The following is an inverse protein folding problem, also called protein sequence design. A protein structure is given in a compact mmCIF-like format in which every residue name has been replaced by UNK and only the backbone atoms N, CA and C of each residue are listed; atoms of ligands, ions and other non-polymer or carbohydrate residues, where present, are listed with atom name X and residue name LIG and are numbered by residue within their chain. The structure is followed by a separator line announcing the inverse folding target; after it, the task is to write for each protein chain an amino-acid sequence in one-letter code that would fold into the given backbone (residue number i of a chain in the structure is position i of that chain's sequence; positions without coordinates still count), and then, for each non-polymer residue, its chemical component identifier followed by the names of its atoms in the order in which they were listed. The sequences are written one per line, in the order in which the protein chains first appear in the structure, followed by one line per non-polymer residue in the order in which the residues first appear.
data_IF_121344348594
#
_entry.id   IF_121344348594
#
_cell.length_a   1.000
_cell.length_b   1.000
_cell.length_c   1.000
_cell.angle_alpha   90.00
_cell.angle_beta   90.00
_cell.angle_gamma   90.00
#
_symmetry.space_group_name_H-M   'P 1'
#
loop_
_entity.id
_entity.type
_entity.pdbx_description
1 polymer ?
#
# COMPACT_ATOMS: atom_id res chain seq x y z
N UNK A 1 9.09 30.34 39.66
CA UNK A 1 8.13 30.38 38.61
C UNK A 1 9.18 30.92 37.48
N UNK A 2 8.94 30.04 37.01
CA UNK A 2 9.88 29.83 35.51
C UNK A 2 9.21 29.36 34.59
N UNK A 3 7.96 30.00 33.28
CA UNK A 3 7.23 29.16 32.79
C UNK A 3 8.23 28.91 31.68
N UNK A 4 8.18 27.93 31.09
CA UNK A 4 8.78 27.26 29.98
C UNK A 4 7.81 27.71 28.94
N UNK A 5 8.10 28.41 27.89
CA UNK A 5 7.14 28.48 27.04
C UNK A 5 7.52 26.62 26.17
N UNK A 6 6.61 26.55 25.70
CA UNK A 6 6.30 25.41 25.14
C UNK A 6 6.38 25.45 23.63
N UNK A 7 7.34 25.77 22.70
CA UNK A 7 7.03 26.15 21.88
C UNK A 7 6.22 25.28 20.86
N UNK A 8 5.16 25.43 20.24
CA UNK A 8 4.09 24.49 19.84
C UNK A 8 4.89 23.94 18.65
N UNK A 9 5.50 23.25 18.63
CA UNK A 9 6.33 22.55 16.98
C UNK A 9 5.54 22.11 16.27
N UNK A 10 4.75 22.28 15.84
CA UNK A 10 3.62 22.27 14.86
C UNK A 10 4.18 21.39 13.62
N UNK A 11 4.41 19.63 13.94
CA UNK A 11 4.74 18.97 12.91
C UNK A 11 3.89 18.93 12.26
N UNK A 12 3.80 19.26 11.09
CA UNK A 12 3.16 18.68 10.09
C UNK A 12 3.93 17.37 9.60
N UNK A 13 3.24 16.07 10.24
CA UNK A 13 3.56 14.92 9.88
C UNK A 13 2.90 14.70 8.59
N UNK A 14 3.66 14.94 7.88
CA UNK A 14 3.54 15.14 6.42
C UNK A 14 3.45 13.40 6.02
N UNK A 15 2.34 12.68 5.70
CA UNK A 15 2.40 11.39 5.48
C UNK A 15 3.71 10.72 5.24
N UNK A 16 4.53 9.66 5.17
CA UNK A 16 5.58 9.05 4.93
C UNK A 16 5.28 9.19 3.31
N UNK A 17 4.30 9.21 2.78
CA UNK A 17 3.76 8.56 1.29
C UNK A 17 4.32 9.07 0.31
N UNK A 18 4.73 10.37 -0.26
CA UNK A 18 5.16 11.20 -0.94
C UNK A 18 6.96 10.88 -2.00
N UNK A 19 7.58 9.92 -1.07
CA UNK A 19 8.99 9.92 -1.06
C UNK A 19 9.04 8.64 -2.14
N UNK A 20 9.05 8.90 -3.30
CA UNK A 20 8.96 8.07 -4.52
C UNK A 20 9.11 8.01 -5.90
N UNK A 21 10.11 7.95 -6.58
CA UNK A 21 10.40 7.88 -8.19
C UNK A 21 9.37 6.73 -8.35
N UNK A 22 8.01 7.10 -8.91
CA UNK A 22 7.31 6.38 -9.92
C UNK A 22 7.74 6.34 -11.23
N UNK A 23 8.02 4.82 -11.90
CA UNK A 23 7.75 4.73 -13.13
C UNK A 23 7.52 3.83 -14.00
N UNK A 24 6.79 3.73 -14.76
CA UNK A 24 6.19 2.40 -15.37
C UNK A 24 7.30 2.08 -16.82
N UNK A 25 7.60 1.43 -17.22
CA UNK A 25 7.93 1.03 -18.61
C UNK A 25 7.16 -0.56 -19.09
N UNK A 26 7.37 -0.56 -20.58
CA UNK A 26 6.74 -1.28 -21.42
C UNK A 26 7.35 -1.84 -22.28
N UNK A 27 7.72 -2.98 -22.91
CA UNK A 27 8.54 -3.87 -23.75
C UNK A 27 8.27 -5.18 -23.47
N UNK A 28 9.67 -5.72 -24.40
CA UNK A 28 9.66 -7.05 -24.59
C UNK A 28 11.45 -7.42 -23.89
N UNK A 29 11.20 -8.29 -23.25
CA UNK A 29 12.63 -9.22 -22.91
C UNK A 29 12.47 -10.55 -23.41
N UNK A 30 12.82 -10.76 -24.27
CA UNK A 30 12.98 -12.11 -25.58
C UNK A 30 11.83 -11.58 -25.99
N UNK A 31 10.92 -12.65 -25.91
CA UNK A 31 9.73 -13.18 -26.62
C UNK A 31 8.80 -12.97 -25.82
N UNK A 32 9.08 -12.32 -24.57
CA UNK A 32 7.91 -11.84 -23.75
C UNK A 32 7.76 -10.35 -23.81
N UNK A 33 6.59 -10.45 -23.94
CA UNK A 33 5.65 -8.81 -23.51
C UNK A 33 5.95 -8.56 -21.92
N UNK A 34 6.66 -7.19 -21.47
CA UNK A 34 6.52 -6.91 -19.60
C UNK A 34 6.04 -5.84 -20.01
N UNK A 35 5.76 -5.38 -18.36
CA UNK A 35 5.81 -4.22 -17.57
C UNK A 35 5.96 -4.37 -16.25
N UNK A 36 6.90 -3.29 -16.27
CA UNK A 36 7.86 -3.18 -15.11
C UNK A 36 7.25 -1.64 -14.58
N UNK A 37 7.06 -1.82 -13.19
CA UNK A 37 6.88 -0.57 -12.04
C UNK A 37 8.33 -0.61 -11.15
N UNK A 38 8.79 0.73 -10.82
CA UNK A 38 9.88 0.77 -10.23
C UNK A 38 9.21 1.85 -9.64
N UNK A 39 9.50 1.89 -7.96
CA UNK A 39 9.47 2.89 -6.89
C UNK A 39 10.95 2.91 -6.25
N UNK A 40 11.18 3.43 -6.25
CA UNK A 40 12.65 4.00 -5.55
C UNK A 40 12.65 5.36 -4.81
N UNK A 41 13.15 5.47 -3.23
CA UNK A 41 13.06 6.43 -2.51
C UNK A 41 15.19 7.28 -2.81
N UNK A 42 15.66 6.21 -3.46
CA UNK A 42 17.02 6.71 -3.80
C UNK A 42 17.46 5.69 -4.35
N UNK A 43 18.60 5.73 -5.14
CA UNK A 43 19.65 5.13 -6.08
C UNK A 43 20.23 3.93 -5.21
N UNK A 44 19.56 4.10 -4.11
CA UNK A 44 20.50 2.48 -3.34
C UNK A 44 19.43 1.94 -2.56
N UNK A 45 18.10 2.55 -2.70
CA UNK A 45 17.09 2.20 -2.14
C UNK A 45 15.84 2.04 -3.04
N UNK A 46 15.19 0.74 -3.91
CA UNK A 46 14.23 0.93 -5.26
C UNK A 46 14.07 -0.80 -5.42
N UNK A 47 13.32 -0.91 -5.78
CA UNK A 47 12.80 -2.00 -6.05
C UNK A 47 11.69 -2.12 -7.22
N UNK A 48 11.38 -3.61 -7.74
CA UNK A 48 10.94 -3.41 -9.31
C UNK A 48 10.00 -4.32 -9.34
N UNK A 49 8.68 -4.59 -9.61
CA UNK A 49 7.55 -4.96 -9.58
C UNK A 49 7.85 -5.39 -10.83
N UNK A 50 7.42 -6.41 -11.66
CA UNK A 50 7.00 -6.80 -13.29
C UNK A 50 6.06 -7.85 -13.10
N UNK A 51 5.30 -7.54 -14.45
CA UNK A 51 4.28 -8.57 -14.62
C UNK A 51 4.59 -8.77 -16.24
N UNK A 52 4.46 -10.12 -16.42
CA UNK A 52 4.78 -11.07 -17.63
C UNK A 52 3.48 -11.62 -18.37
N UNK A 53 3.05 -10.73 -19.15
CA UNK A 53 2.32 -10.77 -19.99
C UNK A 53 1.66 -12.60 -20.32
N UNK A 54 3.04 -13.38 -20.71
CA UNK A 54 2.82 -14.33 -21.58
C UNK A 54 2.22 -15.64 -20.61
N UNK A 55 2.99 -15.97 -18.53
CA UNK A 55 2.65 -16.57 -17.82
C UNK A 55 1.08 -15.91 -17.08
N UNK A 56 1.44 -14.42 -16.91
CA UNK A 56 0.56 -13.79 -15.81
C UNK A 56 1.50 -13.29 -14.56
N UNK A 57 2.60 -13.77 -14.47
CA UNK A 57 3.36 -14.14 -12.75
C UNK A 57 3.97 -12.49 -12.82
N UNK A 58 3.39 -12.10 -11.84
CA UNK A 58 4.31 -10.96 -10.78
C UNK A 58 5.45 -11.38 -10.16
N UNK A 59 6.97 -10.51 -10.53
CA UNK A 59 7.83 -10.74 -9.64
C UNK A 59 8.32 -9.64 -9.16
N UNK A 60 8.57 -9.82 -7.76
CA UNK A 60 9.33 -8.20 -6.88
C UNK A 60 11.18 -8.61 -7.26
N UNK A 61 11.67 -7.75 -7.57
CA UNK A 61 13.12 -7.44 -7.70
C UNK A 61 13.63 -6.66 -6.57
N UNK A 62 13.88 -6.74 -5.74
CA UNK A 62 14.79 -5.87 -4.51
C UNK A 62 15.80 -6.02 -4.38
N UNK A 63 16.56 -5.12 -3.22
CA UNK A 63 17.69 -5.36 -2.53
C UNK A 63 18.72 -5.20 -4.08
N UNK A 64 18.51 -4.07 -5.06
CA UNK A 64 19.77 -3.99 -6.25
C UNK A 64 21.11 -3.87 -5.36
N UNK A 65 21.79 -4.49 -6.21
CA UNK A 65 23.52 -4.13 -5.98
C UNK A 65 24.21 -3.15 -7.11
N UNK A 66 24.32 -2.16 -6.46
CA UNK A 66 24.80 -0.97 -7.48
C UNK A 66 26.53 -2.18 -7.39
N UNK A 67 26.86 -1.57 -9.20
CA UNK A 67 28.47 -1.78 -9.43
C UNK A 67 28.53 -0.64 -10.72
N UNK A 68 29.50 -0.84 -11.19
CA UNK A 68 30.44 0.11 -11.75
C UNK A 68 29.57 0.41 -13.28
N UNK A 69 29.07 -0.66 -13.64
CA UNK A 69 27.93 -0.47 -14.71
C UNK A 69 26.45 -0.90 -14.86
N UNK A 70 25.56 -0.98 -13.46
CA UNK A 70 24.77 -0.80 -13.53
C UNK A 70 24.20 -1.35 -12.24
N UNK A 71 23.03 -2.05 -11.89
CA UNK A 71 22.28 -1.81 -10.85
C UNK A 71 22.33 -3.47 -11.16
N UNK A 72 22.58 -4.88 -10.17
CA UNK A 72 22.56 -5.97 -10.65
C UNK A 72 21.11 -6.89 -8.99
N UNK A 73 20.54 -7.54 -10.27
CA UNK A 73 19.67 -8.16 -8.49
C UNK A 73 19.54 -9.46 -8.47
N UNK A 74 20.07 -9.74 -7.77
CA UNK A 74 20.14 -11.18 -7.52
C UNK A 74 19.10 -12.43 -7.29
N UNK A 75 17.93 -11.79 -6.53
CA UNK A 75 16.72 -12.32 -6.07
C UNK A 75 15.73 -11.85 -6.46
N UNK A 76 14.91 -12.70 -6.96
CA UNK A 76 13.84 -12.67 -7.49
C UNK A 76 12.36 -13.19 -6.89
N UNK A 77 11.89 -12.89 -5.51
CA UNK A 77 10.39 -13.21 -4.70
C UNK A 77 9.67 -13.44 -5.45
N UNK A 78 9.23 -14.26 -6.32
CA UNK A 78 8.10 -14.90 -7.24
C UNK A 78 7.02 -15.36 -6.44
N UNK A 79 5.67 -15.30 -6.58
CA UNK A 79 4.59 -15.97 -6.07
C UNK A 79 4.71 -17.14 -6.23
N UNK A 80 5.43 -17.82 -7.47
CA UNK A 80 5.01 -19.21 -7.93
C UNK A 80 6.74 -19.76 -8.67
N UNK A 81 7.27 -18.98 -8.27
CA UNK A 81 8.98 -19.91 -8.88
C UNK A 81 9.55 -19.47 -8.16
N UNK A 82 10.53 -20.91 -7.97
CA UNK A 82 12.16 -21.27 -7.27
C UNK A 82 13.23 -21.00 -8.42
N UNK A 83 12.52 -19.74 -9.73
CA UNK A 83 13.45 -19.59 -10.56
C UNK A 83 14.23 -18.16 -9.93
N UNK A 84 15.57 -18.77 -10.26
CA UNK A 84 16.48 -17.56 -9.47
C UNK A 84 16.88 -17.03 -11.09
N UNK A 85 15.90 -15.67 -11.48
CA UNK A 85 17.20 -15.13 -12.72
C UNK A 85 17.39 -13.97 -12.25
N UNK A 86 18.72 -13.94 -12.87
CA UNK A 86 19.40 -12.59 -12.33
C UNK A 86 19.85 -11.92 -13.28
N UNK A 87 18.98 -10.38 -12.48
CA UNK A 87 19.12 -9.55 -13.68
C UNK A 87 19.35 -7.89 -13.72
N UNK A 88 19.52 -7.23 -14.71
CA UNK A 88 21.04 -6.28 -14.69
C UNK A 88 20.12 -5.07 -15.32
N UNK A 89 20.45 -4.08 -14.46
CA UNK A 89 20.24 -2.58 -14.97
C UNK A 89 20.73 -1.40 -15.46
N UNK A 90 21.33 -1.15 -16.48
CA UNK A 90 22.19 -0.11 -16.65
C UNK A 90 21.48 1.40 -16.85
N UNK A 91 22.55 2.48 -16.20
CA UNK A 91 22.09 3.47 -16.02
C UNK A 91 21.08 4.11 -15.82
N UNK A 92 20.54 3.74 -14.98
CA UNK A 92 19.25 4.40 -14.45
C UNK A 92 19.12 5.67 -13.83
N UNK A 93 18.69 6.17 -14.23
CA UNK A 93 18.40 8.10 -14.07
C UNK A 93 17.44 8.03 -13.04
N UNK A 94 18.44 8.10 -11.31
CA UNK A 94 17.32 8.22 -10.17
C UNK A 94 17.07 9.61 -9.86
N UNK A 95 17.89 10.62 -10.87
CA UNK A 95 17.37 12.50 -10.62
C UNK A 95 16.17 12.07 -9.67
N UNK A 96 16.21 13.41 -9.28
CA UNK A 96 14.74 13.62 -8.29
C UNK A 96 14.63 15.01 -8.64
N UNK A 97 12.33 14.89 -8.46
CA UNK A 97 11.87 16.10 -8.35
C UNK A 97 12.20 16.90 -9.89
N UNK A 98 12.60 16.16 -10.79
CA UNK A 98 12.26 16.83 -12.04
C UNK A 98 11.16 15.84 -12.86
N UNK A 99 10.72 16.81 -13.84
CA UNK A 99 9.88 16.71 -14.27
C UNK A 99 9.73 15.54 -14.97
N UNK A 100 10.71 15.24 -16.07
CA UNK A 100 11.18 13.58 -16.89
C UNK A 100 12.49 13.65 -16.66
N UNK A 101 12.81 12.22 -16.53
CA UNK A 101 14.10 11.63 -16.34
C UNK A 101 14.75 11.71 -17.68
N UNK A 102 15.88 11.74 -17.65
CA UNK A 102 16.88 12.27 -18.99
C UNK A 102 16.76 10.89 -20.29
N UNK A 103 16.16 9.77 -19.42
CA UNK A 103 16.31 8.44 -20.20
C UNK A 103 14.68 7.81 -20.72
N UNK A 104 14.13 7.54 -22.05
CA UNK A 104 12.57 7.58 -22.00
C UNK A 104 12.78 5.73 -22.11
N UNK A 105 13.97 5.10 -21.74
CA UNK A 105 14.21 3.70 -21.58
C UNK A 105 14.82 3.12 -20.60
N UNK A 106 14.32 2.04 -20.43
CA UNK A 106 14.97 1.34 -19.49
C UNK A 106 15.73 -0.23 -20.39
N UNK A 107 16.99 -0.20 -19.68
CA UNK A 107 17.85 -0.62 -20.59
C UNK A 107 18.05 -1.96 -19.59
N UNK A 108 18.33 -3.31 -20.03
CA UNK A 108 19.24 -4.06 -19.28
C UNK A 108 19.32 -5.77 -19.98
N UNK A 109 19.64 -6.32 -18.93
CA UNK A 109 20.22 -7.87 -19.17
C UNK A 109 19.07 -8.62 -18.41
N UNK A 110 18.33 -9.45 -18.66
CA UNK A 110 17.87 -10.75 -17.85
C UNK A 110 18.78 -11.94 -17.83
N UNK A 111 19.33 -13.09 -17.32
CA UNK A 111 19.72 -13.87 -17.38
C UNK A 111 19.22 -15.39 -18.29
N UNK A 112 17.97 -15.34 -18.10
CA UNK A 112 16.84 -15.79 -18.36
C UNK A 112 16.54 -15.22 -19.85
N UNK A 113 15.95 -14.54 -20.35
CA UNK A 113 15.39 -13.67 -20.97
C UNK A 113 16.34 -12.31 -21.96
N UNK A 114 17.64 -12.96 -21.98
CA UNK A 114 18.40 -11.75 -22.56
C UNK A 114 18.38 -10.45 -22.43
N UNK A 115 18.82 -9.02 -23.22
CA UNK A 115 18.80 -8.11 -23.14
C UNK A 115 17.49 -7.43 -23.59
N UNK A 116 16.90 -6.64 -22.83
CA UNK A 116 15.90 -5.88 -23.05
C UNK A 116 16.20 -4.52 -23.25
N UNK A 117 15.07 -4.08 -23.59
CA UNK A 117 14.86 -2.32 -23.86
C UNK A 117 13.33 -1.63 -23.86
N UNK A 118 12.43 -1.32 -22.40
CA UNK A 118 11.85 -1.23 -22.59
C UNK A 118 11.40 0.14 -22.39
N UNK A 119 10.21 0.83 -23.12
CA UNK A 119 9.68 2.20 -23.11
C UNK A 119 9.06 2.48 -22.14
N UNK A 120 9.21 3.97 -21.38
CA UNK A 120 8.60 4.80 -20.71
C UNK A 120 7.23 4.83 -20.86
N UNK A 121 6.47 4.43 -20.18
CA UNK A 121 4.82 4.80 -19.91
C UNK A 121 4.08 6.10 -19.50
N UNK A 122 5.22 6.02 -18.13
CA UNK A 122 4.85 6.69 -16.96
C UNK A 122 6.15 7.38 -16.53
N UNK A 123 5.59 8.21 -15.34
CA UNK A 123 6.87 8.87 -14.33
C UNK A 123 6.23 9.85 -13.66
N UNK A 124 6.78 10.01 -12.52
CA UNK A 124 6.53 10.48 -11.19
C UNK A 124 7.77 10.76 -10.47
N UNK A 125 8.29 12.06 -10.44
CA UNK A 125 10.20 11.58 -9.61
C UNK A 125 10.02 12.40 -8.50
N UNK A 126 9.08 12.10 -7.38
CA UNK A 126 9.00 13.14 -6.07
C UNK A 126 10.02 12.55 -4.87
N UNK A 127 11.30 13.49 -4.50
CA UNK A 127 11.61 12.84 -3.63
C UNK A 127 11.66 14.36 -2.56
N UNK A 128 11.16 14.20 -1.53
CA UNK A 128 10.95 15.06 -0.33
C UNK A 128 12.27 14.73 0.97
N UNK A 129 13.05 16.19 1.28
CA UNK A 129 13.81 16.28 1.73
C UNK A 129 13.82 15.66 3.26
N UNK A 130 14.31 14.13 3.11
CA UNK A 130 14.70 13.53 4.57
C UNK A 130 15.78 14.46 5.50
N UNK A 131 14.61 15.36 6.71
CA UNK A 131 15.02 15.89 7.62
C UNK A 131 16.58 16.39 7.75
N UNK A 132 16.97 17.80 6.55
CA UNK A 132 17.61 18.53 6.78
C UNK A 132 17.13 19.70 5.59
N UNK A 133 16.47 20.64 6.02
CA UNK A 133 15.97 21.86 5.23
C UNK A 133 17.16 23.00 5.34
N UNK A 134 18.15 22.11 5.19
CA UNK A 134 19.49 23.26 4.49
C UNK A 134 19.55 23.16 3.15
N UNK A 135 18.74 22.14 2.43
CA UNK A 135 19.27 22.22 1.18
C UNK A 135 17.02 22.72 0.34
N UNK A 136 17.37 24.06 0.23
CA UNK A 136 16.24 24.91 0.27
C UNK A 136 15.57 24.52 -1.31
N UNK A 137 16.82 24.49 -2.23
CA UNK A 137 16.53 23.92 -3.86
C UNK A 137 15.71 22.86 -3.98
N UNK A 138 16.28 21.62 -3.61
CA UNK A 138 15.13 20.62 -3.65
C UNK A 138 14.04 20.83 -2.64
N UNK A 139 13.81 21.32 -2.04
CA UNK A 139 12.40 21.56 -1.34
C UNK A 139 11.50 22.40 -2.31
N UNK A 140 11.96 23.80 -3.04
CA UNK A 140 11.28 24.63 -3.68
C UNK A 140 10.81 23.41 -5.14
N UNK A 141 12.28 22.61 -5.71
CA UNK A 141 11.94 21.93 -6.62
C UNK A 141 10.47 20.62 -6.18
N UNK A 142 10.42 19.75 -5.19
CA UNK A 142 9.94 18.97 -4.78
C UNK A 142 8.31 19.89 -4.81
N UNK A 143 8.05 21.08 -4.05
CA UNK A 143 7.01 21.89 -4.27
C UNK A 143 6.32 22.32 -5.30
N UNK A 144 7.29 22.38 -6.32
CA UNK A 144 6.72 22.75 -7.52
C UNK A 144 6.64 21.91 -8.58
N UNK A 145 6.82 20.58 -7.98
CA UNK A 145 6.29 19.10 -8.55
C UNK A 145 5.42 18.98 -8.35
N UNK A 146 4.38 18.70 -6.72
CA UNK A 146 3.50 18.68 -6.23
C UNK A 146 1.94 19.94 -6.69
N UNK A 147 2.95 21.25 -7.12
CA UNK A 147 1.83 22.26 -7.47
C UNK A 147 1.37 22.31 -9.07
N UNK A 148 2.32 21.48 -9.49
CA UNK A 148 2.49 21.85 -11.24
C UNK A 148 2.04 20.20 -11.82
N UNK A 149 2.71 19.21 -11.19
CA UNK A 149 2.37 17.94 -11.61
C UNK A 149 0.46 17.24 -11.87
N UNK A 150 -0.25 16.75 -12.57
CA UNK A 150 -1.87 16.32 -12.76
C UNK A 150 -1.43 15.12 -13.35
N UNK A 151 -2.51 14.26 -13.03
CA UNK A 151 -2.14 12.75 -13.94
C UNK A 151 -3.77 12.09 -13.80
N UNK A 152 -4.06 11.24 -14.58
CA UNK A 152 -5.43 10.34 -14.25
C UNK A 152 -5.37 9.35 -14.44
N UNK A 153 -6.30 8.26 -14.26
CA UNK A 153 -6.29 6.91 -14.04
C UNK A 153 -4.76 6.39 -14.52
N UNK A 154 -4.02 6.48 -13.87
CA UNK A 154 -2.57 5.49 -14.07
C UNK A 154 -3.14 4.64 -13.49
N UNK A 155 -2.78 3.03 -14.47
CA UNK A 155 -2.60 2.01 -13.35
C UNK A 155 -1.45 1.37 -12.66
N UNK A 156 -1.26 1.33 -11.16
CA UNK A 156 0.07 0.78 -10.61
C UNK A 156 0.02 -1.33 -10.54
N UNK A 157 0.81 -2.00 -11.33
CA UNK A 157 0.94 -2.90 -10.45
C UNK A 157 0.70 -3.15 -9.39
N UNK A 158 0.16 -4.06 -8.11
CA UNK A 158 0.36 -4.38 -6.93
C UNK A 158 1.09 -5.75 -6.87
N UNK A 159 2.04 -5.98 -5.89
CA UNK A 159 2.60 -6.62 -5.20
C UNK A 159 2.17 -8.51 -5.36
N UNK A 160 1.04 -8.05 -4.46
CA UNK A 160 0.24 -9.05 -4.02
C UNK A 160 -1.14 -9.39 -5.05
N UNK A 161 -1.16 -10.75 -5.61
CA UNK A 161 -2.24 -11.22 -6.72
C UNK A 161 -2.64 -13.10 -5.83
N UNK A 162 -3.65 -13.03 -6.15
CA UNK A 162 -3.91 -14.52 -6.31
C UNK A 162 -3.64 -15.39 -6.89
N UNK A 163 -4.05 -16.46 -6.53
CA UNK A 163 -4.11 -17.84 -7.49
C UNK A 163 -4.46 -17.68 -8.52
N UNK A 164 -5.93 -16.47 -9.21
CA UNK A 164 -6.29 -16.64 -10.15
C UNK A 164 -6.45 -15.27 -10.42
N UNK A 165 -5.89 -14.07 -9.96
CA UNK A 165 -6.24 -12.71 -10.26
C UNK A 165 -4.71 -12.29 -9.97
N UNK A 166 -4.53 -11.15 -10.71
CA UNK A 166 -3.82 -9.83 -10.40
C UNK A 166 -4.53 -8.65 -10.47
N UNK A 167 -3.93 -7.89 -9.75
CA UNK A 167 -4.49 -6.30 -9.03
C UNK A 167 -3.25 -5.58 -9.68
N UNK A 168 -4.32 -4.55 -10.80
CA UNK A 168 -3.45 -3.07 -11.20
C UNK A 168 -4.33 -2.20 -9.99
N UNK A 169 -4.09 -0.86 -8.85
CA UNK A 169 -4.79 0.43 -8.38
C UNK A 169 -4.94 0.86 -9.57
N UNK A 170 -6.02 1.85 -9.28
CA UNK A 170 -6.00 2.87 -10.41
C UNK A 170 -6.02 3.77 -9.94
N UNK A 171 -5.01 4.79 -10.09
CA UNK A 171 -4.44 6.19 -9.06
C UNK A 171 -4.67 7.25 -10.07
N UNK A 172 -4.74 8.98 -9.42
CA UNK A 172 -4.65 10.20 -10.00
C UNK A 172 -4.30 11.35 -8.97
N UNK A 173 -4.24 11.91 -9.51
CA UNK A 173 -2.99 13.29 -8.84
C UNK A 173 -4.17 14.45 -9.32
N UNK A 174 -4.39 15.28 -8.42
CA UNK A 174 -5.18 16.70 -9.04
C UNK A 174 -3.32 17.23 -8.62
N UNK A 175 -3.62 18.79 -9.25
CA UNK A 175 -2.83 19.63 -8.97
C UNK A 175 -2.83 20.06 -7.20
N UNK A 176 -1.78 20.55 -6.67
CA UNK A 176 -1.63 20.52 -5.77
C UNK A 176 -1.99 19.90 -4.75
N UNK A 177 -2.18 18.61 -5.18
CA UNK A 177 -2.74 17.28 -4.07
C UNK A 177 -1.65 15.91 -4.15
N UNK A 178 -2.05 14.82 -3.18
CA UNK A 178 -0.87 14.03 -3.76
C UNK A 178 -1.92 12.94 -4.39
N UNK A 179 -0.83 11.81 -4.88
CA UNK A 179 -1.56 10.67 -5.33
C UNK A 179 -2.41 10.15 -4.28
N UNK A 180 -3.40 9.70 -4.99
CA UNK A 180 -4.83 9.02 -4.47
C UNK A 180 -5.14 7.92 -5.67
N UNK A 181 -5.78 7.00 -5.14
CA UNK A 181 -5.96 5.42 -5.35
C UNK A 181 -7.40 5.52 -5.35
N UNK A 182 -7.99 5.75 -6.83
CA UNK A 182 -9.54 5.98 -7.13
C UNK A 182 -10.13 4.73 -7.30
N UNK A 183 -9.86 3.49 -7.56
CA UNK A 183 -10.56 2.68 -8.14
C UNK A 183 -8.92 1.53 -7.77
N UNK A 184 -9.62 -0.07 -8.23
CA UNK A 184 -9.03 -0.99 -8.55
C UNK A 184 -9.20 -1.86 -10.03
N UNK A 185 -8.77 -2.13 -10.47
CA UNK A 185 -8.47 -3.27 -11.73
C UNK A 185 -8.04 -5.07 -11.44
N UNK A 186 -9.30 -5.27 -11.70
CA UNK A 186 -8.94 -6.83 -11.56
C UNK A 186 -8.84 -8.01 -13.10
N UNK A 187 -7.50 -8.29 -12.55
CA UNK A 187 -7.54 -9.09 -14.15
C UNK A 187 -7.22 -10.38 -13.69
N UNK A 188 -7.99 -11.64 -14.69
CA UNK A 188 -7.59 -12.74 -14.95
C UNK A 188 -6.46 -13.47 -15.06
N UNK A 189 -6.16 -13.90 -14.18
CA UNK A 189 -4.18 -14.30 -14.63
C UNK A 189 -4.47 -15.99 -15.90
N UNK A 190 -5.64 -16.43 -16.00
CA UNK A 190 -5.84 -17.59 -16.45
C UNK A 190 -5.89 -16.76 -18.03
N UNK A 191 -6.35 -15.45 -18.50
CA UNK A 191 -6.58 -15.61 -20.13
C UNK A 191 -5.79 -13.51 -19.98
N UNK A 192 -5.91 -12.77 -19.01
CA UNK A 192 -5.37 -11.35 -19.00
C UNK A 192 -6.14 -9.97 -19.01
N UNK A 193 -7.49 -11.01 -19.09
CA UNK A 193 -8.88 -10.01 -19.24
C UNK A 193 -9.13 -9.04 -17.87
N UNK A 194 -9.55 -8.15 -18.06
CA UNK A 194 -10.32 -7.41 -17.01
C UNK A 194 -11.74 -8.06 -16.80
N UNK A 195 -11.17 -8.25 -15.45
CA UNK A 195 -12.28 -8.94 -14.98
C UNK A 195 -13.50 -8.52 -14.31
N UNK A 196 -13.39 -6.98 -13.34
CA UNK A 196 -13.90 -6.18 -12.75
C UNK A 196 -12.68 -4.54 -12.68
N UNK A 197 -13.42 -3.91 -12.26
CA UNK A 197 -13.31 -2.45 -12.33
C UNK A 197 -13.92 -1.80 -10.80
N UNK A 198 -13.26 -2.20 -9.15
CA UNK A 198 -13.96 -1.72 -8.37
C UNK A 198 -13.79 0.36 -8.77
N UNK A 199 -14.42 1.18 -8.45
CA UNK A 199 -14.60 2.67 -8.74
C UNK A 199 -14.90 3.14 -7.15
N UNK A 200 -15.04 4.63 -7.20
CA UNK A 200 -15.15 5.48 -5.88
C UNK A 200 -14.70 4.67 -4.89
N UNK A 201 -13.47 4.47 -4.28
CA UNK A 201 -12.95 4.51 -3.09
C UNK A 201 -12.46 5.39 -2.28
N UNK A 202 -12.81 5.93 -1.36
CA UNK A 202 -12.70 7.08 -0.54
C UNK A 202 -11.45 7.85 -0.65
N UNK A 203 -10.38 8.06 -1.41
CA UNK A 203 -9.31 8.47 -1.95
C UNK A 203 -8.12 8.16 -1.33
N UNK A 204 -7.80 7.04 -0.81
CA UNK A 204 -7.00 7.05 -0.20
C UNK A 204 -5.07 7.03 -1.03
N UNK A 205 -4.87 7.58 0.08
CA UNK A 205 -3.21 7.78 -0.85
C UNK A 205 -2.78 6.66 -1.07
N UNK A 206 -1.98 6.54 -2.47
CA UNK A 206 -1.01 5.95 -2.74
C UNK A 206 -0.17 5.46 -1.88
N UNK A 207 0.52 5.05 -1.41
CA UNK A 207 1.57 4.65 -0.92
C UNK A 207 3.13 4.30 -1.61
N UNK A 208 2.92 2.89 -1.92
CA UNK A 208 3.57 2.04 -2.56
C UNK A 208 2.97 0.72 -3.74
N UNK A 209 3.36 -0.35 -4.65
CA UNK A 209 3.00 -1.09 -5.19
C UNK A 209 2.21 -2.22 -3.80
N UNK A 210 2.28 -2.52 -2.81
CA UNK A 210 1.68 -2.84 -1.80
C UNK A 210 0.87 -3.06 -0.82
N UNK A 211 -0.52 -1.67 -1.56
CA UNK A 211 -1.56 -1.62 -0.91
C UNK A 211 -2.50 -2.75 -0.76
N UNK A 212 -2.49 -3.77 -1.40
CA UNK A 212 -3.22 -4.98 -1.34
C UNK A 212 -2.68 -5.88 -0.32
N UNK A 213 -3.55 -6.69 -0.10
CA UNK A 213 -3.14 -7.99 0.81
C UNK A 213 -4.52 -8.97 0.66
N UNK A 214 -3.57 -10.14 0.61
CA UNK A 214 -4.60 -11.83 -0.15
C UNK A 214 -4.76 -12.46 1.03
N UNK A 215 -5.79 -13.46 1.33
CA UNK A 215 -6.25 -14.05 2.35
C UNK A 215 -7.70 -14.42 1.80
N UNK A 216 -8.13 -15.56 3.31
CA UNK A 216 -9.35 -16.15 2.83
C UNK A 216 -10.47 -15.32 4.50
N UNK A 217 -10.69 -14.47 3.95
CA UNK A 217 -11.61 -13.55 4.79
C UNK A 217 -12.99 -13.85 4.88
N UNK A 218 -13.37 -14.91 4.22
CA UNK A 218 -14.59 -15.37 3.90
C UNK A 218 -15.05 -16.63 4.92
N UNK A 219 -13.96 -17.42 4.75
CA UNK A 219 -13.79 -18.74 5.58
C UNK A 219 -14.22 -19.78 4.43
N UNK A 220 -13.99 -19.56 3.36
CA UNK A 220 -14.27 -20.81 2.58
C UNK A 220 -13.06 -21.81 1.66
N UNK A 221 -11.79 -21.10 2.20
CA UNK A 221 -10.68 -21.91 2.22
C UNK A 221 -9.97 -21.57 0.53
N UNK A 222 -10.44 -20.18 0.38
CA UNK A 222 -9.84 -20.22 -1.38
C UNK A 222 -9.16 -18.51 -0.72
N UNK A 223 -8.35 -18.00 -1.13
CA UNK A 223 -7.30 -17.14 -0.85
C UNK A 223 -7.21 -16.25 -2.05
N UNK A 224 -8.39 -15.95 -2.49
CA UNK A 224 -9.14 -15.19 -3.43
C UNK A 224 -9.80 -13.99 -3.17
N UNK A 225 -9.93 -13.62 -1.81
CA UNK A 225 -10.03 -12.50 -1.22
C UNK A 225 -8.88 -11.74 -1.57
N UNK A 226 -8.91 -9.81 -0.57
CA UNK A 226 -8.49 -9.16 -0.78
C UNK A 226 -8.69 -8.18 0.34
N UNK A 227 -7.84 -7.31 1.07
CA UNK A 227 -8.40 -6.24 1.66
C UNK A 227 -7.16 -5.13 1.11
N UNK A 228 -8.12 -3.71 0.89
CA UNK A 228 -7.17 -2.42 1.13
C UNK A 228 -6.96 -1.83 1.75
N UNK A 229 -5.36 -1.28 2.04
CA UNK A 229 -4.97 -0.25 3.22
C UNK A 229 -4.75 0.73 3.13
N UNK A 230 -4.62 1.49 4.35
CA UNK A 230 -4.78 2.90 4.08
C UNK A 230 -2.78 3.40 4.32
N UNK A 231 -2.52 2.51 5.02
CA UNK A 231 -0.91 2.27 5.19
C UNK A 231 0.26 1.59 5.42
N UNK A 232 1.23 1.17 4.96
CA UNK A 232 2.11 0.48 4.58
C UNK A 232 2.15 -0.27 6.31
N UNK A 233 2.03 0.03 7.36
CA UNK A 233 1.70 -0.65 8.44
C UNK A 233 0.34 -1.42 8.77
N UNK A 234 0.97 -2.58 9.35
CA UNK A 234 -0.74 -2.89 10.33
C UNK A 234 -0.78 -2.16 11.39
N UNK A 235 -0.39 -0.59 11.54
CA UNK A 235 -0.32 -0.15 12.83
C UNK A 235 -1.82 -0.08 13.41
N UNK A 236 -2.14 0.38 14.91
CA UNK A 236 -3.05 0.02 15.67
C UNK A 236 -3.79 1.38 14.68
N UNK A 237 -5.19 0.98 14.43
CA UNK A 237 -6.07 2.03 13.71
C UNK A 237 -5.87 2.46 12.05
N UNK A 238 -5.24 1.64 11.65
CA UNK A 238 -5.38 1.44 9.86
C UNK A 238 -6.54 1.40 9.53
N UNK A 239 -7.52 1.79 8.99
CA UNK A 239 -8.76 1.64 7.85
C UNK A 239 -8.24 0.82 7.06
N UNK A 240 -9.09 -0.47 7.09
CA UNK A 240 -9.32 -1.43 5.92
C UNK A 240 -10.42 -1.60 5.12
N UNK A 241 -10.15 -1.78 3.76
CA UNK A 241 -11.65 -2.41 3.38
C UNK A 241 -11.09 -3.45 2.82
N UNK A 242 -12.51 -4.39 3.00
CA UNK A 242 -12.18 -5.96 2.09
C UNK A 242 -12.73 -6.44 1.26
N UNK A 243 -12.69 -7.19 0.47
CA UNK A 243 -13.09 -7.60 -0.52
C UNK A 243 -13.44 -9.11 -1.13
N UNK A 244 -14.55 -9.78 -0.86
CA UNK A 244 -14.66 -11.29 -1.07
C UNK A 244 -14.99 -11.33 -2.60
N UNK A 245 -14.34 -12.32 -3.12
CA UNK A 245 -14.66 -13.24 -4.38
C UNK A 245 -15.73 -13.99 -4.04
N UNK A 246 -16.95 -13.70 -5.11
CA UNK A 246 -18.15 -14.42 -5.04
C UNK A 246 -17.67 -15.00 -6.41
N UNK A 247 -17.43 -16.18 -6.36
CA UNK A 247 -17.50 -17.18 -7.53
C UNK A 247 -18.70 -17.35 -8.43
N UNK A 248 -19.99 -17.43 -7.69
CA UNK A 248 -21.26 -17.36 -8.41
C UNK A 248 -21.58 -16.56 -9.41
N UNK A 249 -20.88 -15.23 -8.85
CA UNK A 249 -21.46 -14.05 -9.42
C UNK A 249 -19.86 -13.77 -10.57
N UNK A 250 -19.24 -14.54 -10.32
CA UNK A 250 -17.48 -14.13 -10.99
C UNK A 250 -17.11 -12.74 -10.71
N UNK A 251 -17.31 -12.20 -9.34
CA UNK A 251 -16.61 -10.76 -8.92
C UNK A 251 -16.56 -10.15 -7.73
N UNK A 252 -15.43 -9.68 -6.94
CA UNK A 252 -15.44 -9.72 -5.73
C UNK A 252 -16.70 -8.67 -4.97
N UNK A 253 -16.79 -8.33 -4.04
CA UNK A 253 -18.12 -7.64 -3.10
C UNK A 253 -17.69 -6.94 -1.97
N UNK A 254 -17.65 -5.73 -1.85
CA UNK A 254 -17.14 -5.65 -0.52
C UNK A 254 -18.06 -5.94 0.83
N UNK A 255 -17.31 -6.55 1.86
CA UNK A 255 -17.66 -7.40 2.73
C UNK A 255 -18.34 -6.55 4.14
N UNK A 256 -18.62 -5.13 3.73
CA UNK A 256 -19.20 -4.53 4.88
C UNK A 256 -18.59 -5.05 6.37
N UNK A 257 -17.32 -4.82 6.23
CA UNK A 257 -16.24 -5.13 7.21
C UNK A 257 -15.53 -3.87 7.79
N UNK A 258 -16.09 -3.23 8.21
CA UNK A 258 -15.37 -1.87 8.71
C UNK A 258 -14.42 -2.05 9.66
N UNK A 259 -13.04 -1.36 10.06
CA UNK A 259 -12.08 -1.36 11.49
C UNK A 259 -10.56 -1.00 11.26
N UNK A 260 -10.75 -1.33 12.12
CA UNK A 260 -9.04 -0.96 12.40
C UNK A 260 -8.49 -2.62 12.99
N UNK A 261 -7.15 -3.23 12.77
CA UNK A 261 -6.45 -3.82 13.09
C UNK A 261 -7.53 -5.63 13.43
N UNK A 262 -8.19 -5.76 11.90
CA UNK A 262 -8.89 -7.05 12.13
C UNK A 262 -8.60 -8.26 12.28
N UNK A 263 -8.66 -8.81 13.25
CA UNK A 263 -8.88 -10.43 13.84
C UNK A 263 -9.87 -11.53 13.46
N UNK A 264 -9.22 -12.21 12.64
CA UNK A 264 -10.41 -13.44 11.82
C UNK A 264 -10.35 -14.32 13.04
N UNK A 265 -11.89 -15.16 13.34
CA UNK A 265 -11.56 -16.30 14.16
C UNK A 265 -12.08 -17.74 12.92
N UNK A 266 -11.54 -18.55 12.07
CA UNK A 266 -12.39 -19.65 11.38
C UNK A 266 -13.08 -20.42 11.66
N UNK A 267 -12.90 -20.89 13.56
CA UNK A 267 -13.69 -21.62 13.83
C UNK A 267 -15.06 -21.16 14.07
N UNK A 268 -15.21 -19.63 14.63
CA UNK A 268 -16.47 -19.33 15.25
C UNK A 268 -17.22 -18.79 13.87
N UNK A 269 -15.99 -18.27 12.60
CA UNK A 269 -16.30 -17.60 11.42
C UNK A 269 -16.72 -16.04 11.84
N UNK A 270 -15.85 -15.50 12.48
CA UNK A 270 -16.04 -14.48 13.09
C UNK A 270 -14.59 -13.79 12.66
N UNK A 271 -15.02 -12.16 12.37
CA UNK A 271 -13.94 -10.90 12.68
C UNK A 271 -14.05 -9.72 14.09
N UNK A 272 -13.22 -9.81 14.39
CA UNK A 272 -13.21 -9.19 15.39
C UNK A 272 -12.21 -7.38 15.27
N UNK A 273 -13.27 -6.34 14.78
CA UNK A 273 -11.97 -5.12 14.55
C UNK A 273 -11.63 -4.57 16.14
N UNK A 274 -10.51 -4.32 16.03
CA UNK A 274 -10.03 -3.65 17.73
C UNK A 274 -9.72 -2.11 17.04
N UNK A 275 -10.30 -1.00 17.75
CA UNK A 275 -9.88 -0.02 17.75
C UNK A 275 -9.03 0.85 18.81
N UNK A 276 -7.65 1.32 19.15
CA UNK A 276 -7.08 1.92 19.85
C UNK A 276 -7.53 2.96 20.18
N UNK A 277 -8.43 4.17 21.20
CA UNK A 277 -8.13 5.36 21.66
C UNK A 277 -6.79 5.71 22.79
N UNK A 278 -6.63 7.09 22.86
CA UNK A 278 -5.63 7.56 23.59
C UNK A 278 -4.25 6.83 23.40
N UNK A 279 -3.57 7.95 23.93
CA UNK A 279 -1.78 7.68 23.17
C UNK A 279 -1.06 6.82 24.17
N UNK A 280 -0.83 5.51 23.58
CA UNK A 280 0.02 4.14 24.52
C UNK A 280 1.29 4.38 24.90
N UNK A 281 2.06 5.36 24.14
CA UNK A 281 3.39 5.80 24.63
C UNK A 281 2.91 7.09 25.34
N UNK A 282 1.80 8.40 25.15
CA UNK A 282 2.33 9.02 26.47
C UNK A 282 1.18 8.97 27.28
N UNK A 283 0.08 8.60 26.85
CA UNK A 283 -1.11 8.40 28.05
C UNK A 283 -1.20 6.73 28.75
N UNK A 284 -0.67 6.93 30.24
CA UNK A 284 -0.85 5.84 30.61
C UNK A 284 -2.11 4.93 30.60
N UNK A 285 -3.54 5.90 30.03
CA UNK A 285 -4.53 5.39 29.99
C UNK A 285 -5.16 5.42 28.58
N UNK A 286 -5.37 3.94 27.94
CA UNK A 286 -5.90 3.67 26.73
C UNK A 286 -7.01 3.00 26.86
N UNK A 287 -7.77 3.05 25.83
CA UNK A 287 -9.06 2.48 25.52
C UNK A 287 -8.80 1.40 23.76
N UNK A 288 -9.37 0.39 24.27
CA UNK A 288 -9.75 -1.15 23.04
C UNK A 288 -10.94 -1.01 23.03
N UNK A 289 -11.31 -0.73 21.78
CA UNK A 289 -13.25 -0.75 21.03
C UNK A 289 -13.22 -1.83 20.19
N UNK A 290 -13.71 -3.09 20.85
CA UNK A 290 -13.71 -3.85 19.86
C UNK A 290 -15.35 -4.09 19.43
N UNK A 291 -15.34 -4.27 18.18
CA UNK A 291 -16.50 -4.31 17.12
C UNK A 291 -16.20 -5.92 16.81
N UNK A 292 -17.40 -6.97 17.09
CA UNK A 292 -17.43 -8.60 16.57
C UNK A 292 -18.58 -8.35 15.34
N UNK A 293 -17.93 -9.15 14.36
CA UNK A 293 -19.16 -9.75 13.26
C UNK A 293 -19.00 -10.92 12.81
N UNK A 294 -19.81 -11.26 12.08
CA UNK A 294 -20.20 -12.57 11.47
C UNK A 294 -20.12 -12.68 10.28
N UNK A 295 -19.50 -13.58 9.50
CA UNK A 295 -19.86 -13.90 8.12
C UNK A 295 -20.97 -14.53 7.88
N UNK A 296 -21.18 -13.89 6.95
CA UNK A 296 -22.82 -14.23 6.48
C UNK A 296 -22.62 -14.95 4.64
N UNK A 297 -22.19 -16.28 4.71
CA UNK A 297 -22.33 -16.94 3.62
C UNK A 297 -23.03 -16.59 2.43
N UNK A 298 -24.19 -16.19 2.91
CA UNK A 298 -25.44 -16.08 1.71
C UNK A 298 -24.78 -14.70 0.99
N UNK A 299 -24.63 -13.84 1.45
CA UNK A 299 -24.62 -12.46 1.56
C UNK A 299 -23.24 -11.83 0.57
N UNK A 300 -21.78 -12.81 1.36
CA UNK A 300 -20.67 -12.56 1.30
C UNK A 300 -20.14 -11.22 1.78
N UNK A 301 -21.15 -10.93 2.93
CA UNK A 301 -20.51 -10.07 3.86
C UNK A 301 -20.55 -10.19 5.29
N UNK A 302 -20.19 -9.20 6.05
CA UNK A 302 -20.08 -9.40 7.60
C UNK A 302 -21.49 -8.72 8.20
N UNK A 303 -22.02 -9.13 9.08
CA UNK A 303 -23.26 -8.82 9.57
C UNK A 303 -22.77 -8.29 11.09
N UNK A 304 -22.88 -7.31 11.77
CA UNK A 304 -22.34 -6.68 12.93
C UNK A 304 -23.20 -7.20 14.04
N UNK A 305 -22.62 -8.23 15.16
CA UNK A 305 -23.04 -8.70 16.01
C UNK A 305 -23.05 -8.39 17.69
N UNK A 306 -22.42 -7.18 17.93
CA UNK A 306 -21.96 -7.33 19.25
C UNK A 306 -20.50 -6.14 19.63
N UNK A 307 -20.92 -4.65 20.44
CA UNK A 307 -19.05 -4.25 20.88
C UNK A 307 -18.81 -4.02 22.33
N UNK A 308 -17.73 -4.61 22.60
CA UNK A 308 -17.32 -4.48 24.39
C UNK A 308 -15.92 -3.05 23.75
N UNK A 309 -16.16 -2.72 25.17
CA UNK A 309 -14.59 -1.84 25.21
C UNK A 309 -13.98 -2.42 26.55
N UNK A 310 -12.78 -2.14 26.52
CA UNK A 310 -11.78 -1.94 27.92
C UNK A 310 -11.04 -1.18 28.27
N UNK A 311 -10.90 0.12 29.11
CA UNK A 311 -9.96 0.48 29.51
C UNK A 311 -9.15 0.00 30.01
N UNK A 312 -7.83 0.51 29.55
CA UNK A 312 -6.22 -0.29 30.91
C UNK A 312 -5.64 1.31 31.32
N UNK A 313 -5.53 0.84 32.67
CA UNK A 313 -4.23 1.50 33.93
C UNK A 313 -3.25 1.38 33.41
N UNK A 314 -2.41 2.02 33.14
CA UNK A 314 -0.35 1.95 32.69
C UNK A 314 -0.64 1.15 31.60
N UNK A 315 0.88 1.36 30.85
CA UNK A 315 1.25 0.66 29.75
C UNK A 315 2.26 -0.41 30.37
N UNK A 316 2.44 -0.46 31.72
CA UNK A 316 3.00 -2.02 32.28
C UNK A 316 1.98 -2.89 32.57
N UNK A 317 2.38 -4.49 32.04
CA UNK A 317 1.55 -5.58 32.24
C UNK A 317 1.07 -5.80 33.93
N UNK A 318 0.26 -4.84 34.51
CA UNK A 318 -0.63 -5.02 35.64
C UNK A 318 -1.71 -3.96 35.67
N UNK A 319 -2.54 -4.27 34.50
CA UNK A 319 -3.86 -4.08 34.05
C UNK A 319 -5.13 -3.72 35.02
N UNK A 320 -5.28 -3.03 35.31
CA UNK A 320 -6.75 -3.37 36.22
C UNK A 320 -7.51 -2.86 34.61
N UNK A 321 -8.22 -4.07 34.34
CA UNK A 321 -8.88 -4.28 33.19
C UNK A 321 -10.53 -3.93 33.69
N UNK A 322 -10.97 -2.39 33.24
CA UNK A 322 -12.55 -2.11 33.65
C UNK A 322 -12.99 -1.97 32.38
N UNK A 323 -14.66 -2.47 32.38
CA UNK A 323 -15.58 -1.94 31.25
C UNK A 323 -15.25 -0.26 31.25
N UNK A 324 -15.28 0.09 30.05
CA UNK A 324 -15.16 1.67 29.83
C UNK A 324 -16.35 2.16 30.26
N UNK A 325 -16.33 3.35 30.56
CA UNK A 325 -17.74 4.32 31.14
C UNK A 325 -18.31 4.37 29.56
N UNK A 326 -20.14 4.83 29.76
CA UNK A 326 -20.59 4.89 28.22
C UNK A 326 -19.98 6.54 27.94
N UNK A 327 -19.38 7.58 28.38
CA UNK A 327 -18.72 8.87 27.91
C UNK A 327 -17.34 8.49 26.91
N UNK A 328 -16.30 7.47 27.63
CA UNK A 328 -15.17 6.84 27.53
C UNK A 328 -15.20 6.08 26.11
N UNK A 329 -16.52 5.26 25.96
CA UNK A 329 -17.17 4.51 24.51
C UNK A 329 -17.41 5.76 23.76
N UNK A 330 -18.14 6.30 23.37
CA UNK A 330 -18.67 7.17 23.08
C UNK A 330 -17.39 8.59 22.56
N UNK A 331 -16.92 8.52 22.93
CA UNK A 331 -15.63 9.54 22.78
C UNK A 331 -14.66 9.02 21.92
N UNK A 332 -14.45 7.42 22.34
CA UNK A 332 -13.29 6.82 21.20
C UNK A 332 -14.67 6.10 19.42
N UNK A 333 -15.37 5.68 20.16
CA UNK A 333 -16.33 5.88 18.42
C UNK A 333 -16.20 7.22 17.62
N UNK A 334 -16.56 8.73 18.38
CA UNK A 334 -15.90 9.65 17.47
C UNK A 334 -14.81 9.70 16.91
N UNK A 335 -14.28 9.50 17.77
CA UNK A 335 -12.64 9.87 17.67
C UNK A 335 -12.29 9.67 15.94
N UNK A 336 -11.93 10.25 15.31
CA UNK A 336 -11.13 10.40 13.69
C UNK A 336 -10.02 9.91 14.17
N UNK A 337 -9.61 8.59 13.51
CA UNK A 337 -8.36 8.04 13.54
C UNK A 337 -7.66 8.81 12.45
N UNK A 338 -6.61 10.12 12.50
CA UNK A 338 -6.15 10.52 11.25
C UNK A 338 -4.94 9.58 11.18
N UNK A 339 -4.58 9.26 9.50
CA UNK A 339 -3.52 8.33 9.61
C UNK A 339 -2.44 9.04 9.42
N UNK A 340 -1.87 9.30 10.66
CA UNK A 340 -0.73 9.77 11.30
C UNK A 340 -0.48 10.67 12.44
N UNK A 341 -1.93 10.44 13.01
CA UNK A 341 -2.11 10.58 14.97
C UNK A 341 -0.88 9.78 15.21
N UNK A 342 -0.01 9.00 14.90
CA UNK A 342 0.84 8.08 15.50
C UNK A 342 2.12 8.73 15.24
N UNK A 343 3.16 9.21 16.10
CA UNK A 343 4.00 10.68 15.88
C UNK A 343 4.65 10.18 15.15
#
# INVERSE_FOLDING_TARGET
MNTIKYILMIVFLIPQVAEAIDRVYVGNMGDRKVEFYISAISENDFDIIYLDYKTKTISYLGLARKGDDGYHFRYNINDNLDTKDEMFIKDFDFGENQINSKNNYLVGSSQTFGDFKLEKKFEYNLSWPLIDNSDKKKLNEAKQLIKNTEFKNVEFLQRSSTKDFYFKVLSSKEKEDYIKIIGINIYSKKNGELLQSIKSLKGYPFQSFNVLQIGDFDFDGNENDFFLQNAESHADNVQQIYYIYDESQNKYIEANLEGYSIQFDPEKKTATSTKTCGDVFVDPMFIKLYKQYLFNKNKKKYDYQDQYCISYENSEEKSIDKKCTKKERLDCEKAVVEVGDEP
#
